data_IF_064712483499
#
_entry.id   IF_064712483499
#
_cell.length_a   1.000
_cell.length_b   1.000
_cell.length_c   1.000
_cell.angle_alpha   90.00
_cell.angle_beta   90.00
_cell.angle_gamma   90.00
#
_symmetry.space_group_name_H-M   'P 1'
#
loop_
_entity.id
_entity.type
_entity.pdbx_description
1 polymer ?
#
# COMPACT_ATOMS: atom_id res chain seq x y z
N UNK A 1 -24.90 6.20 -23.67
CA UNK A 1 -23.95 6.69 -22.33
C UNK A 1 -22.69 6.07 -23.14
N UNK A 2 -21.14 6.67 -23.67
CA UNK A 2 -20.43 6.02 -23.51
C UNK A 2 -19.73 5.52 -22.30
N UNK A 3 -19.05 3.92 -22.70
CA UNK A 3 -18.36 3.24 -21.70
C UNK A 3 -17.37 4.60 -20.75
N UNK A 4 -16.72 4.06 -19.60
CA UNK A 4 -15.95 5.10 -18.99
C UNK A 4 -14.80 5.03 -19.85
N UNK A 5 -13.77 5.29 -19.79
CA UNK A 5 -12.39 6.13 -20.65
C UNK A 5 -11.54 4.40 -19.56
N UNK A 6 -10.27 3.93 -20.50
CA UNK A 6 -10.26 3.09 -19.73
C UNK A 6 -8.65 3.45 -18.99
N UNK A 7 -8.20 3.05 -17.85
CA UNK A 7 -6.62 3.56 -17.41
C UNK A 7 -5.80 3.86 -18.48
N UNK A 8 -5.68 2.46 -19.57
CA UNK A 8 -4.69 2.98 -20.99
C UNK A 8 -5.71 4.08 -21.58
N UNK A 9 -6.50 4.28 -21.65
CA UNK A 9 -6.79 5.66 -22.67
C UNK A 9 -6.20 6.95 -21.94
N UNK A 10 -6.87 6.84 -20.42
CA UNK A 10 -6.31 8.34 -19.90
C UNK A 10 -4.89 8.42 -19.97
N UNK A 11 -3.75 7.23 -19.47
CA UNK A 11 -3.05 7.34 -19.77
C UNK A 11 -2.01 7.67 -21.28
N UNK A 12 -2.61 7.19 -22.03
CA UNK A 12 -2.32 7.99 -23.03
C UNK A 12 -2.84 9.40 -24.07
N UNK A 13 -4.15 9.64 -23.58
CA UNK A 13 -4.74 11.30 -23.29
C UNK A 13 -3.25 11.83 -22.78
N UNK A 14 -3.08 11.75 -21.36
CA UNK A 14 -1.98 12.37 -20.77
C UNK A 14 -0.37 12.44 -21.56
N UNK A 15 0.03 11.25 -21.97
CA UNK A 15 1.13 10.82 -23.13
C UNK A 15 1.54 12.05 -24.11
N UNK A 16 0.16 11.98 -24.94
CA UNK A 16 0.15 12.37 -26.01
C UNK A 16 -0.22 14.25 -26.26
N UNK A 17 -1.24 14.42 -24.97
CA UNK A 17 -1.91 15.56 -25.18
C UNK A 17 -1.54 16.24 -24.16
N UNK A 18 -0.79 15.96 -22.62
CA UNK A 18 -0.43 16.52 -21.37
C UNK A 18 -1.65 16.77 -20.46
N UNK A 19 -2.89 16.13 -21.19
CA UNK A 19 -3.97 16.00 -20.47
C UNK A 19 -4.13 15.79 -19.21
N UNK A 20 -4.15 16.98 -18.47
CA UNK A 20 -3.94 16.91 -16.68
C UNK A 20 -5.39 16.32 -16.51
N UNK A 21 -6.34 16.34 -17.08
CA UNK A 21 -7.82 16.07 -16.31
C UNK A 21 -7.86 14.89 -16.20
N UNK A 22 -7.62 14.14 -17.71
CA UNK A 22 -6.85 12.30 -18.03
C UNK A 22 -6.54 12.16 -16.51
N UNK A 23 -5.27 12.31 -15.81
CA UNK A 23 -4.84 12.21 -15.07
C UNK A 23 -5.13 12.60 -13.78
N UNK A 24 -6.34 13.75 -13.45
CA UNK A 24 -6.94 13.65 -12.07
C UNK A 24 -7.76 12.71 -11.88
N UNK A 25 -8.38 12.04 -13.13
CA UNK A 25 -9.15 10.77 -13.12
C UNK A 25 -8.68 9.89 -12.62
N UNK A 26 -7.31 9.37 -13.32
CA UNK A 26 -6.29 8.57 -12.75
C UNK A 26 -6.10 8.08 -11.26
N UNK A 27 -6.24 9.85 -10.71
CA UNK A 27 -5.72 9.68 -9.10
C UNK A 27 -7.06 9.67 -8.21
N UNK A 28 -7.84 10.14 -9.14
CA UNK A 28 -9.90 9.83 -8.41
C UNK A 28 -9.89 8.16 -8.22
N UNK A 29 -9.87 7.37 -9.20
CA UNK A 29 -9.74 6.39 -9.35
C UNK A 29 -9.02 5.41 -8.20
N UNK A 30 -7.56 5.92 -8.21
CA UNK A 30 -6.76 4.87 -7.27
C UNK A 30 -6.08 5.28 -6.03
N UNK A 31 -6.89 6.64 -5.96
CA UNK A 31 -6.29 7.69 -4.12
C UNK A 31 -6.59 6.92 -3.41
N UNK A 32 -7.49 6.02 -3.26
CA UNK A 32 -8.41 5.37 -1.79
C UNK A 32 -7.25 4.11 -1.61
N UNK A 33 -7.70 3.20 -3.32
CA UNK A 33 -6.17 2.28 -2.86
C UNK A 33 -5.07 2.15 -2.39
N UNK A 34 -4.11 3.49 -2.95
CA UNK A 34 -2.86 4.28 -2.84
C UNK A 34 -2.82 4.04 -0.89
N UNK A 35 -3.77 5.12 -0.97
CA UNK A 35 -3.71 5.71 1.19
C UNK A 35 -4.41 4.15 1.45
N UNK A 36 -5.21 3.35 1.28
CA UNK A 36 -5.45 2.14 1.56
C UNK A 36 -4.16 1.39 2.48
N UNK A 37 -3.15 1.38 1.14
CA UNK A 37 -2.12 0.66 1.40
C UNK A 37 -0.88 0.88 1.95
N UNK A 38 -0.62 2.82 1.83
CA UNK A 38 -0.30 3.27 2.51
C UNK A 38 -0.54 3.53 3.97
N UNK A 39 -1.39 3.49 4.88
CA UNK A 39 -2.32 3.23 5.94
C UNK A 39 -1.52 2.03 6.67
N UNK A 40 -1.89 1.21 6.27
CA UNK A 40 -1.16 -0.49 6.32
C UNK A 40 0.40 -0.93 6.76
N UNK A 41 0.78 0.19 5.58
CA UNK A 41 2.82 0.37 5.75
C UNK A 41 3.34 1.22 6.74
N UNK A 42 2.71 2.23 6.71
CA UNK A 42 3.01 3.15 8.25
C UNK A 42 1.73 2.82 9.28
N UNK A 43 1.99 1.40 9.82
CA UNK A 43 1.53 1.39 10.76
C UNK A 43 0.15 1.97 11.30
N UNK A 44 -0.63 2.47 10.80
CA UNK A 44 -1.84 3.67 10.85
C UNK A 44 -1.11 4.94 11.33
N UNK A 45 -0.33 5.27 10.78
CA UNK A 45 0.40 6.67 11.00
C UNK A 45 -0.69 7.48 9.66
N UNK A 46 -1.67 7.87 9.73
CA UNK A 46 -2.47 8.86 8.84
C UNK A 46 -1.88 9.78 8.19
N UNK A 47 -0.97 10.59 8.98
CA UNK A 47 -0.65 11.72 8.46
C UNK A 47 0.43 11.25 7.70
N UNK A 48 1.81 10.37 7.33
CA UNK A 48 2.76 10.19 7.06
C UNK A 48 1.89 9.52 5.88
N UNK A 49 0.77 8.43 6.29
CA UNK A 49 0.12 7.78 4.74
C UNK A 49 -0.23 8.77 3.78
N UNK A 50 -0.91 10.16 4.29
CA UNK A 50 -1.66 10.90 3.39
C UNK A 50 -0.41 11.59 2.26
N UNK A 51 0.82 12.21 3.27
CA UNK A 51 2.17 12.57 2.64
C UNK A 51 2.12 11.62 1.38
N UNK A 52 2.67 9.95 2.15
CA UNK A 52 3.32 9.36 0.88
C UNK A 52 2.32 9.24 -0.09
N UNK A 53 0.98 8.84 0.02
CA UNK A 53 0.17 9.30 -1.42
C UNK A 53 -0.02 10.15 -2.08
N UNK A 54 0.31 11.33 -1.45
CA UNK A 54 1.00 12.79 -2.81
C UNK A 54 2.07 12.21 -2.87
N UNK A 55 3.06 11.92 -2.62
CA UNK A 55 4.48 12.13 -3.28
C UNK A 55 4.03 10.66 -4.24
N UNK A 56 3.51 9.61 -3.80
CA UNK A 56 3.28 8.61 -5.30
C UNK A 56 2.28 9.41 -6.13
N UNK A 57 1.61 9.77 -6.24
CA UNK A 57 1.00 10.58 -7.69
C UNK A 57 1.83 11.71 -8.12
N UNK A 58 2.54 11.96 -7.43
CA UNK A 58 3.59 13.13 -7.98
C UNK A 58 4.40 12.72 -8.61
N UNK A 59 5.41 11.09 -8.01
CA UNK A 59 6.11 10.45 -8.62
C UNK A 59 5.26 9.80 -9.89
N UNK A 60 4.29 9.51 -9.68
CA UNK A 60 3.64 8.54 -10.73
C UNK A 60 3.93 9.80 -12.13
N UNK A 61 2.72 11.07 -12.15
CA UNK A 61 3.32 11.93 -13.03
C UNK A 61 4.48 12.10 -13.61
N UNK A 62 5.20 12.35 -12.95
CA UNK A 62 6.55 12.45 -13.17
C UNK A 62 7.19 11.18 -13.73
N UNK A 63 6.85 9.92 -13.72
CA UNK A 63 7.70 8.93 -14.38
C UNK A 63 6.64 8.37 -15.27
N UNK A 64 5.96 8.99 -15.54
CA UNK A 64 4.30 8.54 -16.19
C UNK A 64 4.84 7.98 -17.89
N UNK A 65 5.86 8.92 -18.45
CA UNK A 65 6.23 8.23 -19.34
C UNK A 65 6.85 7.12 -19.94
N UNK A 66 8.03 6.79 -18.25
CA UNK A 66 8.46 5.26 -17.96
C UNK A 66 7.43 4.30 -17.84
N UNK A 67 6.14 4.39 -18.39
CA UNK A 67 4.98 3.00 -17.82
C UNK A 67 5.52 2.55 -19.51
N UNK A 68 5.17 0.91 -19.37
CA UNK A 68 5.29 0.62 -20.66
C UNK A 68 3.99 -0.18 -21.15
N UNK A 69 3.43 -0.48 -20.15
CA UNK A 69 1.97 -1.35 -20.52
C UNK A 69 2.23 -2.69 -20.04
N UNK A 70 3.45 -3.26 -19.61
CA UNK A 70 3.55 -4.50 -19.26
C UNK A 70 3.39 -4.93 -18.26
N UNK A 71 2.43 -4.00 -17.23
CA UNK A 71 1.55 -4.56 -16.08
C UNK A 71 0.34 -3.37 -16.02
N UNK A 72 -0.31 -3.88 -15.36
CA UNK A 72 -1.44 -3.17 -15.09
C UNK A 72 -1.05 -1.85 -13.95
N UNK A 73 -1.76 -0.77 -14.75
CA UNK A 73 -1.15 0.94 -14.25
C UNK A 73 -1.34 0.66 -12.24
N UNK A 74 -2.39 -0.22 -11.30
CA UNK A 74 -2.08 -0.54 -10.29
C UNK A 74 -1.38 -0.90 -9.67
N UNK A 75 -0.28 -1.65 -10.57
CA UNK A 75 0.64 -2.57 -10.06
C UNK A 75 2.12 -2.05 -10.60
N UNK A 76 1.86 -1.06 -11.31
CA UNK A 76 3.32 -0.01 -11.72
C UNK A 76 2.86 0.94 -10.09
N UNK A 77 1.62 1.36 -9.66
CA UNK A 77 1.74 2.55 -8.33
C UNK A 77 1.76 2.32 -7.55
N UNK A 78 1.21 0.91 -7.21
CA UNK A 78 1.51 0.28 -6.12
C UNK A 78 3.33 -0.13 -5.52
N UNK A 79 3.99 -0.06 -6.81
CA UNK A 79 5.41 -0.27 -6.88
C UNK A 79 6.07 1.48 -6.40
N UNK A 80 5.55 2.19 -6.88
CA UNK A 80 5.88 3.75 -6.52
C UNK A 80 5.69 3.73 -5.12
N UNK A 81 4.62 3.70 -4.57
CA UNK A 81 3.91 3.87 -3.15
C UNK A 81 5.00 2.88 -2.45
N UNK A 82 5.22 1.66 -2.27
CA UNK A 82 5.81 0.75 -1.35
C UNK A 82 7.24 1.05 -1.90
N UNK A 83 8.01 1.93 -2.68
CA UNK A 83 9.16 2.46 -2.95
C UNK A 83 9.42 3.39 -2.11
N UNK A 84 8.37 4.28 -1.94
CA UNK A 84 8.59 5.97 -1.27
C UNK A 84 8.53 5.37 0.33
N UNK A 85 7.29 4.53 0.86
CA UNK A 85 6.94 3.92 2.13
C UNK A 85 8.99 3.64 2.24
N UNK A 86 9.19 2.50 1.97
CA UNK A 86 10.53 1.95 2.09
C UNK A 86 11.80 3.07 2.47
N UNK A 87 11.64 4.27 1.58
CA UNK A 87 12.80 5.07 1.37
C UNK A 87 12.37 6.29 2.82
N UNK A 88 11.23 6.43 2.89
CA UNK A 88 10.76 6.80 4.49
C UNK A 88 11.26 6.08 5.54
N UNK A 89 11.16 5.09 5.90
CA UNK A 89 10.92 3.39 6.46
C UNK A 89 12.78 3.71 6.96
N UNK A 90 13.04 3.79 5.55
CA UNK A 90 15.12 3.71 5.71
C UNK A 90 15.49 5.32 6.62
N UNK A 91 14.86 6.18 6.17
CA UNK A 91 15.51 7.73 6.77
C UNK A 91 14.79 7.34 8.40
N UNK A 92 13.68 7.14 8.71
CA UNK A 92 13.40 7.04 10.28
C UNK A 92 14.36 6.15 11.08
N UNK A 93 15.11 5.24 10.54
CA UNK A 93 15.86 4.31 10.66
C UNK A 93 17.28 4.63 11.09
N UNK A 94 17.76 5.21 9.89
CA UNK A 94 19.03 5.79 10.15
C UNK A 94 19.26 6.88 11.35
N UNK A 95 18.29 7.72 11.23
CA UNK A 95 18.12 9.04 12.27
C UNK A 95 17.93 8.11 13.30
N UNK A 96 16.88 6.87 13.90
CA UNK A 96 17.07 6.30 15.09
C UNK A 96 18.67 5.48 15.69
N UNK A 97 19.12 5.16 14.18
CA UNK A 97 20.65 4.77 15.00
C UNK A 97 21.53 6.07 15.57
N UNK A 98 21.03 7.23 14.51
CA UNK A 98 21.94 8.24 15.08
C UNK A 98 21.87 8.76 16.18
N UNK A 99 20.26 8.69 16.69
CA UNK A 99 20.07 9.64 18.81
C UNK A 99 20.25 8.32 19.13
N UNK A 100 20.55 7.23 19.31
CA UNK A 100 20.57 6.27 20.17
C UNK A 100 19.43 5.90 21.16
N UNK A 101 17.67 6.44 20.18
CA UNK A 101 16.59 6.24 21.34
C UNK A 101 15.73 5.32 20.41
N UNK A 102 15.65 4.46 21.16
CA UNK A 102 14.44 3.15 20.92
C UNK A 102 13.40 3.48 20.14
N UNK A 103 13.33 4.25 19.10
CA UNK A 103 11.95 4.57 18.53
C UNK A 103 10.77 3.39 19.06
N UNK A 104 9.83 3.54 20.00
CA UNK A 104 8.43 3.11 19.85
C UNK A 104 7.76 3.47 19.08
N UNK A 105 7.73 2.51 18.12
CA UNK A 105 6.57 2.90 16.74
C UNK A 105 5.58 3.36 17.38
N UNK A 106 4.95 4.44 17.57
CA UNK A 106 3.72 4.53 17.65
C UNK A 106 2.65 4.33 16.95
N UNK A 107 1.36 3.39 17.72
CA UNK A 107 0.05 3.09 17.00
C UNK A 107 -0.53 4.33 16.86
N UNK A 108 -0.38 4.87 15.82
CA UNK A 108 -1.42 5.89 15.38
C UNK A 108 -3.18 5.51 15.92
N UNK A 109 -3.81 6.01 16.82
CA UNK A 109 -4.84 5.82 16.71
C UNK A 109 -5.70 6.83 15.81
N UNK A 110 -6.49 6.33 14.65
CA UNK A 110 -7.41 7.45 13.74
C UNK A 110 -7.95 6.65 13.02
N UNK A 111 -9.30 6.86 12.87
CA UNK A 111 -10.46 6.96 11.96
C UNK A 111 -10.13 5.86 10.42
N UNK A 112 -10.83 5.36 10.19
CA UNK A 112 -11.04 4.19 8.80
C UNK A 112 -12.27 4.70 9.29
N UNK A 113 -12.98 4.78 7.97
CA UNK A 113 -14.13 4.90 7.30
C UNK A 113 -14.45 3.41 7.21
N UNK A 114 -15.60 3.14 7.35
CA UNK A 114 -17.06 2.30 7.28
C UNK A 114 -16.41 0.41 7.06
N UNK A 115 -16.00 0.43 8.40
CA UNK A 115 -16.83 -1.07 8.92
C UNK A 115 -17.41 -0.90 10.12
N UNK A 116 -18.40 -1.75 10.51
CA UNK A 116 -19.92 -1.74 10.77
C UNK A 116 -19.05 -1.56 12.25
N UNK A 117 -17.98 -2.41 12.87
CA UNK A 117 -17.70 -2.72 14.01
C UNK A 117 -16.19 -2.36 14.35
N UNK A 118 -16.66 -0.93 15.69
CA UNK A 118 -15.24 -0.43 15.82
C UNK A 118 -14.30 -1.55 16.87
N UNK A 119 -14.73 -2.87 17.37
CA UNK A 119 -13.89 -3.68 17.89
C UNK A 119 -13.59 -4.77 17.15
N UNK A 120 -14.06 -5.02 16.03
CA UNK A 120 -13.12 -5.71 14.87
C UNK A 120 -11.98 -5.16 14.14
N UNK A 121 -12.04 -3.82 14.20
CA UNK A 121 -11.31 -2.92 13.40
C UNK A 121 -10.46 -2.73 14.43
N UNK A 122 -10.10 -2.55 15.74
CA UNK A 122 -8.99 -2.04 16.60
C UNK A 122 -8.15 -3.94 16.87
N UNK A 123 -9.00 -4.90 16.52
CA UNK A 123 -8.65 -6.39 16.59
C UNK A 123 -7.96 -6.36 15.09
N UNK A 124 -8.46 -6.24 14.48
CA UNK A 124 -7.42 -6.09 12.99
C UNK A 124 -6.26 -5.63 13.00
N UNK A 125 -6.16 -4.16 13.83
CA UNK A 125 -4.98 -3.86 13.75
C UNK A 125 -4.54 -4.59 14.40
N UNK A 126 -5.11 -4.60 15.24
CA UNK A 126 -3.32 -5.39 16.54
C UNK A 126 -3.02 -6.37 15.87
N UNK A 127 -3.92 -7.35 15.05
CA UNK A 127 -3.46 -8.60 14.32
C UNK A 127 -2.50 -7.79 13.11
N UNK A 128 -2.75 -6.71 12.44
CA UNK A 128 -1.73 -6.48 11.98
C UNK A 128 -0.17 -6.04 12.21
N UNK A 129 -0.27 -5.15 13.20
CA UNK A 129 0.65 -5.18 14.35
C UNK A 129 1.47 -6.62 14.45
N UNK A 130 1.09 -7.30 14.35
CA UNK A 130 2.41 -8.57 14.48
C UNK A 130 3.08 -9.31 13.20
N UNK A 131 2.24 -8.21 12.12
CA UNK A 131 3.37 -8.62 10.81
C UNK A 131 4.85 -7.69 11.09
N UNK A 132 6.12 -9.15 10.45
CA UNK A 132 6.76 -8.00 9.77
C UNK A 132 6.44 -7.13 8.50
N UNK A 133 7.43 -6.09 8.60
CA UNK A 133 7.35 -5.41 7.29
C UNK A 133 7.18 -6.21 5.95
N UNK A 134 8.13 -7.30 5.88
CA UNK A 134 7.87 -7.68 4.37
C UNK A 134 6.26 -8.74 4.25
N UNK A 135 5.81 -9.42 5.78
CA UNK A 135 4.60 -9.61 5.70
C UNK A 135 3.26 -8.55 5.15
N UNK A 136 3.66 -7.91 6.06
CA UNK A 136 2.89 -6.55 5.68
C UNK A 136 2.68 -5.81 4.65
N UNK A 137 3.89 -6.03 3.62
CA UNK A 137 4.09 -5.70 1.79
C UNK A 137 3.23 -6.81 1.35
N UNK A 138 3.78 -7.93 2.03
CA UNK A 138 2.65 -8.71 0.67
C UNK A 138 1.51 -8.85 1.04
N UNK A 139 0.64 -8.73 1.94
CA UNK A 139 -0.49 -8.92 2.15
C UNK A 139 -0.63 -7.33 1.57
N UNK A 140 -0.67 -6.14 2.02
CA UNK A 140 -0.99 -5.20 1.55
C UNK A 140 -0.88 -5.17 0.07
N UNK A 141 -0.14 -6.03 -0.81
CA UNK A 141 0.00 -5.97 -2.49
C UNK A 141 -0.78 -6.97 -2.96
N UNK A 142 -1.16 -8.01 -2.35
CA UNK A 142 -2.29 -8.96 -2.42
C UNK A 142 -3.45 -8.95 -2.06
N UNK A 143 -4.07 -8.15 -1.24
CA UNK A 143 -5.23 -7.84 -0.29
C UNK A 143 -6.14 -6.73 -0.51
N UNK A 144 -5.64 -5.54 -0.61
CA UNK A 144 -5.82 -4.08 -0.52
C UNK A 144 -5.45 -3.29 -2.24
N UNK A 145 -4.18 -3.93 -2.29
CA UNK A 145 -3.75 -3.62 -4.05
C UNK A 145 -4.73 -4.42 -5.09
N UNK A 146 -4.94 -5.93 -4.66
CA UNK A 146 -5.44 -6.24 -5.75
C UNK A 146 -4.86 -7.20 -6.79
N UNK A 147 -3.48 -7.38 -6.06
CA UNK A 147 -2.20 -7.43 -7.32
C UNK A 147 -1.81 -9.11 -7.10
N UNK A 148 -1.76 -10.04 -7.71
CA UNK A 148 -1.60 -11.50 -8.03
C UNK A 148 -0.14 -11.75 -7.36
N UNK A 149 0.04 -12.87 -7.00
CA UNK A 149 1.83 -13.00 -6.15
C UNK A 149 2.51 -12.73 -7.15
N UNK A 150 2.78 -13.17 -8.69
CA UNK A 150 3.46 -12.68 -9.45
C UNK A 150 3.76 -11.15 -10.12
N UNK A 151 2.62 -10.55 -9.66
CA UNK A 151 2.23 -8.88 -9.63
C UNK A 151 3.10 -8.39 -8.67
N UNK A 152 3.35 -8.68 -7.47
CA UNK A 152 3.66 -8.32 -6.13
C UNK A 152 4.87 -9.10 -5.97
N UNK A 153 5.41 -9.47 -6.57
CA UNK A 153 6.74 -10.30 -6.40
C UNK A 153 7.48 -8.83 -7.47
N UNK A 154 7.09 -8.50 -8.20
CA UNK A 154 7.82 -7.83 -9.41
C UNK A 154 7.86 -6.22 -8.46
N UNK A 155 6.64 -6.10 -8.08
CA UNK A 155 6.12 -4.48 -7.79
C UNK A 155 7.05 -4.78 -6.05
N UNK A 156 7.27 -5.46 -5.18
CA UNK A 156 8.06 -5.87 -4.41
C UNK A 156 9.40 -5.67 -4.30
N UNK A 157 9.74 -6.66 -5.80
CA UNK A 157 11.20 -6.58 -5.88
C UNK A 157 11.56 -7.85 -4.82
N UNK A 158 10.91 -8.48 -4.96
CA UNK A 158 10.97 -9.74 -4.08
C UNK A 158 10.78 -11.34 -5.11
N UNK A 159 11.94 -12.19 -4.94
CA UNK A 159 11.20 -13.56 -5.32
C UNK A 159 10.14 -14.23 -5.13
N UNK A 160 9.26 -15.06 -5.94
CA UNK A 160 7.59 -15.22 -5.97
C UNK A 160 7.39 -16.14 -4.23
N UNK A 161 8.35 -17.38 -4.39
CA UNK A 161 8.58 -17.83 -3.46
C UNK A 161 8.40 -17.26 -2.10
N UNK A 162 9.48 -16.04 -1.98
CA UNK A 162 9.41 -15.23 -0.97
C UNK A 162 8.11 -14.32 -0.55
N UNK A 163 7.19 -13.62 -1.14
CA UNK A 163 6.20 -13.52 -1.52
C UNK A 163 5.04 -14.40 -0.72
N UNK A 164 5.03 -15.99 -1.96
CA UNK A 164 4.07 -16.71 -1.00
C UNK A 164 4.55 -16.83 0.13
N UNK A 165 5.46 -17.28 0.59
CA UNK A 165 5.94 -17.66 2.42
C UNK A 165 5.70 -16.60 3.07
N UNK A 166 5.71 -15.10 2.54
CA UNK A 166 5.38 -14.03 3.35
C UNK A 166 3.49 -14.54 3.68
N UNK A 167 3.03 -14.43 2.40
CA UNK A 167 1.25 -14.54 2.37
C UNK A 167 1.06 -15.62 3.70
N UNK A 168 1.71 -16.80 3.60
CA UNK A 168 1.33 -17.82 4.26
C UNK A 168 1.24 -17.28 5.81
N UNK A 169 2.19 -17.06 6.31
CA UNK A 169 3.03 -16.94 7.56
C UNK A 169 2.51 -15.72 7.77
N UNK A 170 1.68 -14.81 7.51
CA UNK A 170 0.61 -13.76 7.59
C UNK A 170 -0.29 -14.22 7.81
N UNK A 171 -0.91 -14.83 7.27
CA UNK A 171 -2.39 -15.32 7.59
C UNK A 171 -2.45 -16.57 8.68
N UNK A 172 -1.47 -17.26 8.87
CA UNK A 172 -1.29 -18.22 9.94
C UNK A 172 -1.48 -17.05 11.35
N UNK A 173 -0.72 -15.84 11.48
CA UNK A 173 -0.60 -14.83 12.27
C UNK A 173 -1.75 -14.33 12.59
N UNK A 174 -2.21 -13.64 11.38
CA UNK A 174 -3.56 -12.96 11.62
C UNK A 174 -5.06 -14.55 12.11
N UNK A 175 -5.05 -15.15 11.12
CA UNK A 175 -5.73 -16.17 11.67
C UNK A 175 -5.24 -16.75 13.69
N UNK A 176 -4.54 -16.87 13.84
CA UNK A 176 -4.47 -16.92 15.05
C UNK A 176 -4.98 -15.97 16.56
N UNK A 177 -4.90 -14.50 15.77
CA UNK A 177 -4.74 -13.21 16.42
C UNK A 177 -6.55 -13.54 16.52
N UNK A 178 -7.12 -13.32 15.20
CA UNK A 178 -8.23 -13.22 14.65
C UNK A 178 -9.69 -14.29 14.96
N UNK A 179 -8.78 -15.57 15.57
CA UNK A 179 -9.66 -16.59 15.63
C UNK A 179 -10.45 -16.14 17.50
N UNK A 180 -12.22 -16.28 17.32
CA UNK A 180 -13.21 -15.80 18.33
C UNK A 180 -11.98 -17.03 19.80
N UNK A 181 -12.00 -15.98 20.81
CA UNK A 181 -11.39 -16.87 21.72
C UNK A 181 -12.35 -17.44 22.59
N UNK A 182 -12.32 -18.79 22.22
CA UNK A 182 -13.17 -19.78 22.89
C UNK A 182 -13.18 -19.80 24.76
N UNK A 183 -14.73 -19.37 24.97
CA UNK A 183 -14.84 -19.25 26.53
C UNK A 183 -14.83 -20.06 26.80
N UNK A 184 -13.67 -20.52 27.87
CA UNK A 184 -13.89 -21.80 28.99
C UNK A 184 -15.17 -21.62 29.96
#
# INVERSE_FOLDING_TARGET
MAAPATDAELILAVLERDDRQAFAELVRRHQGTVRSVLRRLARGDTALADDLAQETFVLAWRNLRAFRFEARFSTWLYRIAFNAWRSEARKKREVALEIDEEAALGAGDEAYDELPDVAARVDLERALATLSDGERACVSACYYADLSHEEAAAALGMPLGTVKTHVLRAKAKLRARLAPKKEK
#
